data_IF_529165589357
#
_entry.id   IF_529165589357
#
_cell.length_a   1.000
_cell.length_b   1.000
_cell.length_c   1.000
_cell.angle_alpha   90.00
_cell.angle_beta   90.00
_cell.angle_gamma   90.00
#
_symmetry.space_group_name_H-M   'P 1'
#
loop_
_entity.id
_entity.type
_entity.pdbx_description
1 polymer ?
#
# COMPACT_ATOMS: atom_id res chain seq x y z
N UNK A 1 15.51 -2.08 26.02
CA UNK A 1 15.43 -2.98 25.29
C UNK A 1 15.07 -3.22 23.78
N UNK A 2 16.04 -3.80 22.76
CA UNK A 2 16.06 -3.78 21.40
C UNK A 2 14.63 -4.46 20.88
N UNK A 3 14.31 -3.89 20.30
CA UNK A 3 12.96 -4.65 19.67
C UNK A 3 13.35 -4.64 17.82
N UNK A 4 13.10 -5.71 17.03
CA UNK A 4 13.37 -6.07 15.85
C UNK A 4 12.36 -6.23 15.08
N UNK A 5 12.15 -5.13 13.85
CA UNK A 5 11.27 -5.68 12.80
C UNK A 5 11.87 -5.93 11.53
N UNK A 6 11.03 -6.80 10.82
CA UNK A 6 11.41 -7.37 9.66
C UNK A 6 10.37 -7.25 8.69
N UNK A 7 10.58 -6.40 7.66
CA UNK A 7 10.01 -6.60 6.20
C UNK A 7 10.18 -7.52 5.42
N UNK A 8 9.20 -8.02 4.97
CA UNK A 8 9.59 -9.17 3.92
C UNK A 8 8.72 -8.56 2.40
N UNK A 9 9.23 -7.88 2.61
CA UNK A 9 9.19 -6.70 0.94
C UNK A 9 9.38 -7.86 -0.15
N UNK A 10 8.87 -6.66 -2.13
CA UNK A 10 9.05 -7.38 -3.08
C UNK A 10 10.39 -8.00 -3.84
N UNK A 11 11.28 -7.22 -3.10
CA UNK A 11 12.55 -7.14 -3.85
C UNK A 11 13.82 -7.48 -2.82
N UNK A 12 13.50 -7.54 -1.68
CA UNK A 12 14.23 -8.48 -0.11
C UNK A 12 13.88 -8.09 0.98
N UNK A 13 14.65 -8.80 2.13
CA UNK A 13 13.82 -8.18 3.40
C UNK A 13 14.65 -7.00 4.01
N UNK A 14 13.88 -6.39 4.32
CA UNK A 14 14.60 -5.57 5.34
C UNK A 14 14.44 -5.32 6.89
N UNK A 15 15.19 -5.46 7.53
CA UNK A 15 14.91 -5.50 8.80
C UNK A 15 16.12 -4.46 9.67
N UNK A 16 15.27 -3.75 10.78
CA UNK A 16 15.61 -2.83 12.04
C UNK A 16 15.82 -3.46 13.41
N UNK A 17 17.25 -2.84 14.12
CA UNK A 17 16.45 -3.41 15.46
C UNK A 17 16.69 -1.88 15.83
N UNK A 18 15.31 -1.48 17.15
CA UNK A 18 15.32 -0.38 17.48
C UNK A 18 15.53 -0.06 18.85
N UNK A 19 15.57 1.56 19.12
CA UNK A 19 15.35 0.99 20.81
C UNK A 19 14.08 1.66 21.51
N UNK A 20 13.72 1.42 22.93
CA UNK A 20 12.20 2.28 23.22
C UNK A 20 11.90 3.37 22.93
N UNK A 21 12.90 4.11 22.82
CA UNK A 21 12.61 5.32 21.98
C UNK A 21 12.67 5.63 20.48
N UNK A 22 12.56 4.73 19.98
CA UNK A 22 12.32 4.94 18.02
C UNK A 22 13.91 4.98 17.91
N UNK A 23 15.13 5.14 18.79
CA UNK A 23 16.14 5.22 18.19
C UNK A 23 16.89 3.97 17.36
N UNK A 24 17.50 4.67 15.76
CA UNK A 24 17.47 3.30 15.15
C UNK A 24 19.17 2.84 15.95
N UNK A 25 19.14 1.29 15.96
CA UNK A 25 20.50 0.28 16.60
C UNK A 25 21.26 -0.36 15.38
N UNK A 26 20.34 -0.84 14.58
CA UNK A 26 21.12 -1.56 13.67
C UNK A 26 20.57 -1.95 12.36
N UNK A 27 20.59 -2.30 10.86
CA UNK A 27 19.81 -2.18 10.04
C UNK A 27 20.50 -3.07 9.24
N UNK A 28 19.64 -4.22 8.89
CA UNK A 28 20.18 -5.36 7.85
C UNK A 28 19.37 -5.58 6.31
N UNK A 29 19.86 -6.00 5.41
CA UNK A 29 18.81 -6.02 4.13
C UNK A 29 19.47 -7.23 3.66
N UNK A 30 18.29 -7.59 2.94
CA UNK A 30 19.19 -9.14 2.09
C UNK A 30 18.02 -9.03 0.82
N UNK A 31 18.49 -9.23 -0.44
CA UNK A 31 17.61 -9.19 -1.43
C UNK A 31 17.50 -10.64 -1.88
N UNK A 32 16.61 -10.69 -3.17
CA UNK A 32 16.17 -11.99 -3.60
C UNK A 32 15.40 -11.66 -5.23
N UNK A 33 15.92 -12.65 -6.10
CA UNK A 33 14.60 -12.82 -7.03
C UNK A 33 13.36 -12.42 -7.64
N UNK A 34 12.87 -11.42 -8.38
CA UNK A 34 11.43 -11.73 -8.85
C UNK A 34 11.48 -12.57 -10.26
N UNK A 35 10.65 -13.60 -10.48
CA UNK A 35 10.46 -14.59 -11.19
C UNK A 35 9.48 -13.81 -12.13
N UNK A 36 9.26 -13.55 -13.67
CA UNK A 36 8.34 -12.79 -14.39
C UNK A 36 8.27 -14.05 -15.48
N UNK A 37 7.54 -15.00 -15.41
CA UNK A 37 7.83 -16.29 -16.00
C UNK A 37 6.68 -15.82 -17.23
N UNK A 38 6.09 -14.83 -17.11
CA UNK A 38 5.11 -14.32 -18.56
C UNK A 38 4.86 -12.91 -18.41
N UNK A 39 4.38 -12.09 -19.28
CA UNK A 39 3.73 -11.14 -19.67
C UNK A 39 2.91 -11.20 -18.29
N UNK A 40 3.04 -10.16 -17.43
CA UNK A 40 2.21 -9.66 -16.48
C UNK A 40 1.91 -10.89 -15.40
N UNK A 41 3.47 -11.50 -15.35
CA UNK A 41 3.13 -12.78 -14.16
C UNK A 41 4.37 -12.50 -13.44
N UNK A 42 4.14 -12.32 -11.95
CA UNK A 42 5.13 -11.83 -10.62
C UNK A 42 5.39 -13.28 -9.73
N UNK A 43 5.95 -14.06 -9.54
CA UNK A 43 6.33 -14.86 -8.82
C UNK A 43 7.19 -14.84 -7.97
N UNK A 44 7.52 -15.91 -6.83
CA UNK A 44 8.67 -15.75 -5.82
C UNK A 44 8.89 -16.91 -4.87
N UNK A 45 10.08 -17.93 -5.11
CA UNK A 45 10.35 -19.08 -3.89
C UNK A 45 9.63 -18.21 -2.38
N UNK A 46 8.91 -19.11 -1.53
CA UNK A 46 9.49 -18.19 -0.35
C UNK A 46 10.49 -19.19 0.61
N UNK A 47 11.05 -19.74 0.39
CA UNK A 47 12.36 -20.07 0.70
C UNK A 47 13.10 -18.81 0.64
N UNK A 48 12.84 -18.25 -0.37
CA UNK A 48 13.92 -17.45 -0.71
C UNK A 48 13.73 -16.05 0.69
N UNK A 49 12.41 -16.29 0.89
CA UNK A 49 12.08 -15.29 1.86
C UNK A 49 12.52 -15.31 3.23
N UNK A 50 12.46 -17.00 3.55
CA UNK A 50 13.30 -17.37 4.83
C UNK A 50 14.58 -17.21 5.31
N UNK A 51 15.35 -17.55 3.93
CA UNK A 51 16.88 -17.42 3.81
C UNK A 51 17.63 -15.85 4.61
N UNK A 52 16.92 -14.78 3.60
CA UNK A 52 16.86 -13.64 3.49
C UNK A 52 16.77 -13.12 5.06
N UNK A 53 15.62 -13.26 5.90
CA UNK A 53 14.97 -13.01 7.25
C UNK A 53 16.02 -13.62 8.10
N UNK A 54 16.65 -15.04 8.01
CA UNK A 54 17.81 -15.28 8.70
C UNK A 54 19.02 -14.73 8.60
N UNK A 55 19.43 -14.19 6.95
CA UNK A 55 20.40 -13.61 7.08
C UNK A 55 20.63 -12.48 7.79
N UNK A 56 19.48 -11.74 7.44
CA UNK A 56 18.96 -10.19 7.89
C UNK A 56 19.22 -10.58 9.86
N UNK A 57 18.57 -11.54 10.68
CA UNK A 57 18.40 -11.99 11.79
C UNK A 57 19.71 -11.98 12.66
N UNK A 58 20.86 -12.58 11.86
CA UNK A 58 21.73 -12.62 11.93
C UNK A 58 22.79 -12.12 12.22
N UNK A 59 22.44 -10.49 11.42
CA UNK A 59 23.23 -9.21 11.34
C UNK A 59 22.61 -8.29 12.70
N UNK A 60 21.73 -9.07 13.46
CA UNK A 60 21.21 -7.81 13.97
C UNK A 60 21.18 -8.10 15.65
N UNK A 61 21.20 -7.47 16.51
CA UNK A 61 21.01 -7.67 18.20
C UNK A 61 19.64 -8.73 18.57
N UNK A 62 19.92 -9.43 19.62
CA UNK A 62 18.68 -10.16 19.71
C UNK A 62 17.33 -9.13 20.51
N UNK A 63 16.38 -9.63 19.86
CA UNK A 63 15.04 -8.74 21.02
C UNK A 63 13.70 -9.31 20.41
N UNK A 64 12.81 -9.15 20.84
CA UNK A 64 11.42 -9.36 19.94
C UNK A 64 11.29 -8.88 18.73
N UNK A 65 10.76 -9.91 17.89
CA UNK A 65 10.46 -9.81 16.59
C UNK A 65 9.40 -9.47 16.54
N UNK A 66 8.92 -8.75 15.33
CA UNK A 66 7.70 -8.44 14.60
C UNK A 66 7.99 -8.17 13.41
N UNK A 67 6.97 -8.81 12.83
CA UNK A 67 6.64 -9.24 11.20
C UNK A 67 6.35 -8.41 10.54
N UNK A 68 6.49 -8.03 9.04
CA UNK A 68 5.55 -6.80 8.16
C UNK A 68 6.43 -7.28 6.73
N UNK A 69 5.42 -7.41 5.47
CA UNK A 69 5.45 -7.69 4.75
C UNK A 69 4.01 -7.56 3.44
N UNK A 70 5.07 -7.85 2.41
CA UNK A 70 4.15 -7.39 1.26
C UNK A 70 2.96 -8.82 1.34
N UNK A 71 1.57 -7.42 0.89
CA UNK A 71 0.22 -8.10 1.11
C UNK A 71 -0.51 -8.97 0.08
N UNK A 72 -1.41 -9.83 0.06
CA UNK A 72 -1.88 -10.26 -0.75
C UNK A 72 -1.26 -11.82 -1.69
N UNK A 73 0.27 -11.75 -1.37
CA UNK A 73 0.43 -12.72 -2.08
C UNK A 73 0.52 -14.46 -1.53
N UNK A 74 0.08 -14.97 -2.66
CA UNK A 74 -0.33 -16.78 -2.07
C UNK A 74 0.53 -17.71 -2.38
N UNK A 75 0.87 -18.21 -0.80
CA UNK A 75 1.57 -19.14 -0.48
C UNK A 75 1.01 -20.72 0.08
N UNK A 76 1.15 -21.23 -0.92
CA UNK A 76 0.24 -22.92 -0.78
C UNK A 76 1.32 -23.64 -0.86
N UNK A 77 0.70 -24.44 0.61
CA UNK A 77 1.21 -25.43 1.63
C UNK A 77 0.29 -27.05 1.69
N UNK A 78 1.24 -27.85 1.18
CA UNK A 78 0.61 -29.42 1.53
C UNK A 78 0.60 -30.13 2.72
N UNK A 79 0.41 -31.31 2.89
CA UNK A 79 -0.42 -31.88 4.45
C UNK A 79 1.62 -31.50 5.32
N UNK A 80 2.23 -31.89 4.97
CA UNK A 80 3.94 -31.82 5.20
C UNK A 80 4.28 -30.68 5.69
N UNK A 81 3.74 -29.51 5.34
CA UNK A 81 4.16 -28.01 5.46
C UNK A 81 4.92 -27.55 3.86
N UNK A 82 5.02 -28.41 3.39
CA UNK A 82 5.41 -27.75 2.26
C UNK A 82 5.66 -27.13 1.01
N UNK A 83 5.78 -26.19 0.87
CA UNK A 83 5.48 -25.33 -0.13
C UNK A 83 4.91 -26.10 -1.27
N UNK A 84 3.61 -25.61 -2.18
CA UNK A 84 3.34 -26.85 -3.64
C UNK A 84 3.73 -25.95 -4.93
N UNK A 85 3.86 -24.65 -4.81
CA UNK A 85 4.46 -23.95 -5.76
C UNK A 85 5.30 -22.74 -5.53
N UNK A 86 5.98 -21.65 -6.51
CA UNK A 86 5.94 -20.59 -6.47
C UNK A 86 4.73 -19.79 -6.13
N UNK A 87 5.14 -18.48 -4.96
CA UNK A 87 4.15 -17.43 -4.83
C UNK A 87 3.62 -16.96 -5.73
N UNK A 88 2.23 -16.48 -5.77
CA UNK A 88 1.50 -15.64 -6.96
C UNK A 88 1.71 -14.64 -6.19
N UNK A 89 2.03 -12.96 -6.43
CA UNK A 89 2.56 -12.04 -5.81
C UNK A 89 1.26 -10.84 -5.88
N UNK A 90 1.64 -9.62 -5.16
CA UNK A 90 0.41 -8.97 -5.59
C UNK A 90 0.47 -8.40 -6.68
N UNK A 91 1.12 -8.13 -7.33
CA UNK A 91 1.60 -7.18 -8.81
C UNK A 91 1.21 -8.19 -9.88
N UNK A 92 0.67 -9.52 -9.56
CA UNK A 92 0.51 -10.53 -10.64
C UNK A 92 -1.08 -10.18 -11.43
N UNK A 93 -0.75 -9.95 -12.76
CA UNK A 93 -2.34 -10.02 -13.60
C UNK A 93 -2.77 -10.99 -14.25
N UNK A 94 -2.37 -12.20 -13.76
CA UNK A 94 -3.20 -13.15 -14.31
C UNK A 94 -4.74 -13.76 -14.45
N UNK A 95 -5.09 -13.61 -12.89
CA UNK A 95 -6.26 -13.76 -12.07
C UNK A 95 -7.32 -12.61 -12.84
N UNK A 96 -7.51 -11.65 -14.03
CA UNK A 96 -8.53 -10.98 -14.44
C UNK A 96 -10.19 -11.96 -14.58
N UNK A 97 -9.71 -12.72 -15.16
CA UNK A 97 -11.06 -14.17 -15.35
C UNK A 97 -12.17 -14.35 -13.99
N UNK A 98 -10.98 -14.69 -12.98
CA UNK A 98 -11.58 -14.88 -11.41
C UNK A 98 -11.43 -13.80 -10.82
N UNK A 99 -11.71 -12.51 -11.07
CA UNK A 99 -12.36 -11.31 -10.67
C UNK A 99 -13.45 -11.23 -10.94
N UNK A 100 -13.40 -11.54 -12.10
CA UNK A 100 -15.08 -11.45 -12.40
C UNK A 100 -15.65 -12.13 -12.16
N UNK A 101 -15.29 -13.53 -12.14
CA UNK A 101 -16.24 -14.72 -11.56
C UNK A 101 -16.64 -14.84 -10.28
N UNK A 102 -15.64 -13.88 -9.06
CA UNK A 102 -15.98 -13.64 -7.96
C UNK A 102 -16.99 -12.92 -8.10
N UNK A 103 -17.32 -11.54 -8.55
CA UNK A 103 -17.51 -10.42 -8.83
C UNK A 103 -19.12 -10.73 -9.34
N UNK A 104 -19.11 -12.03 -10.10
CA UNK A 104 -20.69 -12.28 -10.17
C UNK A 104 -21.15 -13.85 -9.41
N UNK A 105 -20.15 -14.40 -8.74
CA UNK A 105 -20.86 -14.94 -7.77
C UNK A 105 -21.30 -14.68 -6.53
N UNK A 106 -20.65 -13.53 -6.28
CA UNK A 106 -21.33 -12.87 -4.74
C UNK A 106 -22.10 -11.62 -4.98
N UNK A 107 -21.69 -11.01 -6.55
CA UNK A 107 -22.61 -9.32 -6.25
C UNK A 107 -21.07 -8.73 -5.77
N UNK A 108 -21.30 -7.23 -6.40
CA UNK A 108 -20.02 -6.29 -5.98
C UNK A 108 -20.56 -5.50 -4.99
N UNK A 109 -21.76 -5.23 -4.67
CA UNK A 109 -22.01 -4.47 -3.53
C UNK A 109 -21.97 -5.39 -1.80
N UNK A 110 -22.41 -6.81 -2.14
CA UNK A 110 -21.82 -7.41 -1.32
C UNK A 110 -20.58 -8.05 -0.58
N UNK A 111 -19.87 -8.29 -1.94
CA UNK A 111 -18.06 -8.32 -1.68
C UNK A 111 -17.92 -7.43 -1.07
N UNK A 112 -17.69 -6.05 -1.45
CA UNK A 112 -17.30 -4.59 -1.12
C UNK A 112 -18.15 -4.31 0.31
N UNK A 113 -19.55 -4.95 0.87
CA UNK A 113 -20.15 -4.86 2.52
C UNK A 113 -18.96 -6.04 3.30
N UNK A 114 -19.09 -7.20 2.96
CA UNK A 114 -17.95 -7.75 3.58
C UNK A 114 -16.91 -7.90 3.47
N UNK A 115 -15.90 -7.62 2.66
CA UNK A 115 -14.52 -7.28 2.58
C UNK A 115 -13.55 -6.14 2.65
N UNK A 116 -14.73 -5.31 2.31
CA UNK A 116 -14.12 -3.68 1.92
C UNK A 116 -13.77 -3.24 0.64
N UNK A 117 -13.75 -4.50 0.08
CA UNK A 117 -13.23 -4.26 -1.31
C UNK A 117 -13.46 -4.79 -2.49
N UNK A 118 -13.53 -4.47 -3.95
CA UNK A 118 -13.62 -5.18 -4.83
C UNK A 118 -12.43 -6.53 -5.41
N UNK A 119 -12.93 -7.02 -6.15
CA UNK A 119 -11.94 -8.01 -6.68
C UNK A 119 -10.91 -7.55 -7.53
N UNK A 120 -10.02 -7.57 -6.74
CA UNK A 120 -8.35 -7.16 -8.00
C UNK A 120 -7.57 -8.85 -7.90
N UNK A 121 -7.01 -8.22 -9.34
CA UNK A 121 -5.91 -9.31 -9.56
C UNK A 121 -4.98 -9.33 -8.80
N UNK A 122 -4.53 -8.49 -7.68
CA UNK A 122 -3.52 -8.62 -6.97
C UNK A 122 -3.84 -9.53 -6.00
N UNK A 123 -5.22 -9.74 -5.06
CA UNK A 123 -5.88 -9.62 -3.90
C UNK A 123 -5.64 -11.67 -3.99
N UNK A 124 -5.92 -12.69 -2.72
CA UNK A 124 -5.53 -13.97 -2.59
C UNK A 124 -6.57 -14.77 -3.38
N UNK A 125 -7.77 -14.50 -2.91
CA UNK A 125 -8.96 -15.46 -3.44
C UNK A 125 -9.00 -15.08 -5.13
N UNK A 126 -8.39 -14.63 -5.93
CA UNK A 126 -8.26 -14.69 -7.61
C UNK A 126 -7.32 -15.93 -7.94
N UNK A 127 -6.59 -15.85 -6.78
CA UNK A 127 -5.20 -16.65 -7.24
C UNK A 127 -5.34 -18.03 -7.10
N UNK A 128 -6.63 -18.24 -5.83
CA UNK A 128 -7.00 -19.55 -5.58
C UNK A 128 -7.96 -20.03 -6.59
N UNK A 129 -9.11 -19.43 -7.35
CA UNK A 129 -9.41 -19.84 -8.18
C UNK A 129 -8.43 -20.13 -9.28
N UNK A 130 -7.81 -18.75 -9.76
CA UNK A 130 -6.85 -19.57 -10.69
C UNK A 130 -5.99 -20.97 -10.67
N UNK A 131 -5.57 -21.15 -9.39
CA UNK A 131 -4.73 -22.56 -9.53
C UNK A 131 -6.03 -23.89 -9.41
N UNK A 132 -6.88 -23.70 -9.06
CA UNK A 132 -8.45 -24.67 -9.25
C UNK A 132 -8.81 -24.75 -10.69
N UNK A 133 -8.80 -23.44 -11.47
CA UNK A 133 -8.82 -23.74 -12.77
C UNK A 133 -7.31 -24.06 -14.18
N UNK A 134 -6.43 -23.97 -13.43
CA UNK A 134 -5.38 -24.21 -14.46
C UNK A 134 -4.17 -25.04 -13.88
N UNK A 135 -3.91 -25.57 -12.53
CA UNK A 135 -3.50 -25.81 -11.60
C UNK A 135 -4.17 -26.97 -10.79
N UNK A 136 -5.08 -27.82 -11.12
CA UNK A 136 -6.31 -28.92 -10.40
C UNK A 136 -5.31 -29.81 -9.51
N UNK A 137 -4.09 -30.31 -9.96
CA UNK A 137 -3.23 -31.14 -9.58
C UNK A 137 -2.62 -30.18 -7.95
N UNK A 138 -1.85 -29.35 -8.04
CA UNK A 138 -1.25 -28.29 -6.91
C UNK A 138 -3.02 -28.03 -6.39
N UNK A 139 -3.92 -27.28 -6.68
CA UNK A 139 -5.44 -27.33 -5.86
C UNK A 139 -5.66 -28.28 -4.98
N UNK A 140 -5.55 -29.36 -5.57
CA UNK A 140 -6.00 -30.99 -4.86
C UNK A 140 -4.87 -31.16 -3.82
N UNK A 141 -3.91 -30.49 -3.99
CA UNK A 141 -3.17 -30.95 -2.57
C UNK A 141 -2.89 -29.89 -1.57
N UNK A 142 -3.60 -28.77 -1.49
CA UNK A 142 -3.59 -27.93 -0.64
C UNK A 142 -3.86 -27.77 0.35
N UNK A 143 -3.37 -27.85 1.53
CA UNK A 143 -4.17 -27.98 3.10
C UNK A 143 -4.18 -26.94 4.00
N UNK A 144 -3.03 -25.63 3.74
CA UNK A 144 -2.72 -24.50 4.08
C UNK A 144 -2.68 -23.03 3.30
N UNK A 145 -3.02 -22.45 3.41
CA UNK A 145 -3.01 -21.07 2.76
C UNK A 145 -2.37 -20.01 3.70
N UNK A 146 -1.34 -19.38 3.56
CA UNK A 146 -0.58 -18.54 4.19
C UNK A 146 -0.63 -16.64 2.90
N UNK A 147 0.08 -15.95 3.77
CA UNK A 147 0.35 -14.83 2.95
C UNK A 147 2.44 -14.73 3.23
N UNK A 148 3.00 -13.94 2.49
CA UNK A 148 4.54 -13.99 2.70
C UNK A 148 5.14 -13.77 4.31
N UNK A 149 4.85 -12.84 4.63
CA UNK A 149 5.07 -12.55 6.10
C UNK A 149 4.95 -13.81 7.27
N UNK A 150 3.71 -14.41 6.96
CA UNK A 150 3.07 -15.48 7.82
C UNK A 150 3.99 -16.67 7.64
N UNK A 151 3.86 -17.25 6.64
CA UNK A 151 5.36 -18.00 5.77
C UNK A 151 6.65 -18.10 6.67
N UNK A 152 7.06 -16.69 6.81
CA UNK A 152 8.23 -16.67 7.41
C UNK A 152 7.99 -16.96 9.05
N UNK A 153 6.89 -16.63 9.08
CA UNK A 153 6.29 -16.53 10.73
C UNK A 153 6.53 -18.42 10.99
N UNK A 154 5.31 -18.97 10.31
CA UNK A 154 5.77 -20.41 10.43
C UNK A 154 6.74 -20.70 10.32
N UNK A 155 8.14 -20.93 9.65
CA UNK A 155 9.30 -21.31 9.60
C UNK A 155 10.12 -20.56 10.61
N UNK A 156 9.87 -19.42 11.56
CA UNK A 156 10.33 -18.89 12.77
C UNK A 156 9.86 -19.62 14.01
N UNK A 157 8.51 -20.32 14.01
CA UNK A 157 7.58 -20.17 15.27
C UNK A 157 7.24 -21.91 15.46
N UNK A 158 6.85 -22.38 13.95
CA UNK A 158 5.70 -23.64 13.77
C UNK A 158 4.47 -23.35 13.94
N UNK A 159 4.16 -22.26 14.06
CA UNK A 159 2.87 -22.16 13.92
C UNK A 159 2.12 -20.68 13.25
N UNK A 160 1.37 -21.68 12.47
CA UNK A 160 0.26 -20.89 11.48
C UNK A 160 -0.77 -19.92 12.05
N UNK A 161 -0.77 -18.51 11.79
CA UNK A 161 -1.03 -17.97 12.02
C UNK A 161 -1.22 -16.32 11.07
N UNK A 162 -2.56 -15.58 10.86
CA UNK A 162 -2.50 -14.21 10.44
C UNK A 162 -3.07 -13.13 11.47
N UNK A 163 -2.73 -12.33 11.10
CA UNK A 163 -3.23 -10.93 11.40
C UNK A 163 -4.34 -10.61 10.63
N UNK A 164 -5.46 -9.63 11.76
CA UNK A 164 -6.78 -9.40 10.52
C UNK A 164 -6.29 -8.24 9.94
N UNK A 165 -5.27 -7.48 9.57
CA UNK A 165 -4.46 -6.23 8.87
C UNK A 165 -4.13 -7.18 7.20
N UNK A 166 -3.38 -8.04 7.39
CA UNK A 166 -3.04 -8.55 6.53
C UNK A 166 -3.97 -9.55 5.44
N UNK A 167 -4.80 -10.36 6.89
CA UNK A 167 -6.20 -11.05 6.22
C UNK A 167 -6.97 -10.41 5.80
N UNK A 168 -7.32 -9.05 5.56
CA UNK A 168 -8.25 -8.35 4.89
C UNK A 168 -7.77 -7.98 3.77
N UNK A 169 -6.68 -8.16 3.23
CA UNK A 169 -5.69 -8.32 1.93
C UNK A 169 -6.11 -9.47 1.08
N UNK A 170 -6.82 -10.36 1.59
CA UNK A 170 -7.07 -12.29 1.00
C UNK A 170 -8.38 -11.88 0.49
N UNK A 171 -9.28 -11.15 0.46
CA UNK A 171 -10.76 -11.01 -0.25
C UNK A 171 -11.77 -11.96 0.41
N UNK A 172 -11.00 -12.81 1.81
CA UNK A 172 -11.87 -13.74 2.20
C UNK A 172 -12.03 -13.53 3.79
N UNK A 173 -11.97 -12.46 4.62
CA UNK A 173 -12.16 -12.19 5.78
C UNK A 173 -13.69 -10.90 5.24
N UNK A 174 -14.03 -11.42 6.49
CA UNK A 174 -15.44 -10.08 7.00
C UNK A 174 -14.40 -9.46 7.68
N UNK A 175 -14.43 -8.34 7.24
CA UNK A 175 -13.34 -7.28 7.40
C UNK A 175 -13.97 -6.39 9.07
N UNK A 176 -15.49 -6.23 8.81
CA UNK A 176 -16.23 -5.70 9.73
C UNK A 176 -16.25 -6.50 11.10
N UNK A 177 -16.42 -7.81 10.76
CA UNK A 177 -16.00 -8.89 12.15
C UNK A 177 -14.42 -8.98 12.55
N UNK A 178 -13.81 -9.26 11.83
CA UNK A 178 -12.19 -9.51 11.81
C UNK A 178 -11.82 -10.71 11.88
N UNK A 179 -12.77 -11.74 11.21
CA UNK A 179 -12.94 -13.33 10.72
C UNK A 179 -13.47 -13.62 9.87
N UNK A 180 -12.90 -14.86 9.27
CA UNK A 180 -12.68 -15.47 7.77
C UNK A 180 -14.82 -15.77 7.33
N UNK A 181 -14.86 -14.55 6.14
CA UNK A 181 -15.86 -14.89 5.88
C UNK A 181 -16.67 -16.37 5.40
N UNK A 182 -17.50 -16.89 5.91
CA UNK A 182 -18.04 -18.27 6.06
C UNK A 182 -18.68 -17.78 4.73
N UNK A 183 -19.21 -16.84 4.51
CA UNK A 183 -20.40 -16.51 3.14
C UNK A 183 -19.20 -16.35 1.67
N UNK A 184 -18.16 -15.45 1.76
CA UNK A 184 -17.46 -15.86 0.58
C UNK A 184 -16.73 -16.93 0.73
N UNK A 185 -16.27 -17.90 1.42
CA UNK A 185 -15.80 -19.12 1.10
C UNK A 185 -16.30 -19.89 0.88
N UNK A 186 -17.76 -20.19 1.14
CA UNK A 186 -18.55 -20.80 0.35
C UNK A 186 -18.84 -20.52 -0.73
N UNK A 187 -19.16 -19.18 -1.22
CA UNK A 187 -20.05 -19.19 -2.49
C UNK A 187 -18.50 -19.07 -3.57
N UNK A 188 -17.08 -19.14 -2.78
CA UNK A 188 -15.91 -19.82 -3.77
C UNK A 188 -15.51 -21.17 -3.85
N UNK A 189 -16.48 -22.00 -2.83
CA UNK A 189 -16.10 -23.40 -2.89
C UNK A 189 -14.49 -23.17 -2.00
N UNK A 190 -13.74 -21.99 -1.38
CA UNK A 190 -12.59 -22.42 -0.83
C UNK A 190 -13.01 -22.99 1.05
N UNK A 191 -12.47 -24.20 1.28
CA UNK A 191 -12.06 -24.93 2.51
C UNK A 191 -12.07 -23.85 3.55
N UNK A 192 -12.49 -23.43 4.83
CA UNK A 192 -12.14 -22.86 5.51
C UNK A 192 -11.09 -23.48 6.47
N UNK A 193 -10.90 -24.37 6.48
CA UNK A 193 -9.66 -25.45 7.23
C UNK A 193 -8.32 -25.29 6.54
N UNK A 194 -8.99 -24.26 5.57
CA UNK A 194 -7.07 -24.05 4.79
C UNK A 194 -6.38 -22.99 5.51
N UNK A 195 -7.08 -22.24 5.97
CA UNK A 195 -6.88 -20.67 6.57
C UNK A 195 -6.24 -20.89 8.00
N UNK A 196 -5.15 -20.06 7.80
CA UNK A 196 -5.04 -19.91 9.32
C UNK A 196 -6.06 -19.28 10.64
N UNK A 197 -5.68 -19.25 11.91
CA UNK A 197 -6.39 -18.86 12.47
C UNK A 197 -5.94 -17.42 12.41
N UNK A 198 -6.68 -16.31 12.92
CA UNK A 198 -6.80 -14.45 12.44
C UNK A 198 -6.49 -14.17 14.05
N UNK A 199 -5.51 -13.42 14.43
CA UNK A 199 -5.24 -12.47 15.38
C UNK A 199 -4.95 -11.11 14.90
N UNK A 200 -5.48 -10.54 16.57
CA UNK A 200 -5.11 -9.27 16.23
C UNK A 200 -3.37 -8.93 16.10
N UNK A 201 -3.08 -7.78 15.58
CA UNK A 201 -1.30 -7.72 14.75
C UNK A 201 -1.02 -7.56 16.09
N UNK A 202 -1.19 -7.02 17.58
CA UNK A 202 -0.49 -6.47 18.79
C UNK A 202 -0.73 -8.24 19.26
N UNK A 203 -1.28 -9.34 18.52
CA UNK A 203 -0.91 -10.91 19.59
C UNK A 203 -0.40 -11.27 18.64
N UNK A 204 0.23 -11.36 17.45
CA UNK A 204 0.89 -11.88 17.03
C UNK A 204 2.35 -11.10 16.78
N UNK A 205 2.24 -9.81 16.90
CA UNK A 205 3.64 -9.23 16.56
C UNK A 205 3.75 -8.65 15.14
N UNK A 206 2.81 -8.79 13.89
CA UNK A 206 2.99 -8.63 12.62
C UNK A 206 1.50 -7.66 11.96
N UNK A 207 2.11 -6.86 11.05
CA UNK A 207 0.88 -6.76 10.49
C UNK A 207 1.43 -6.76 8.16
N UNK A 208 -0.05 -6.53 7.66
CA UNK A 208 0.73 -6.04 6.25
C UNK A 208 1.42 -4.85 6.27
N UNK A 209 2.38 -4.49 5.29
CA UNK A 209 3.42 -3.52 5.04
C UNK A 209 2.96 -2.19 5.05
N UNK A 210 1.64 -2.39 4.69
CA UNK A 210 1.24 -0.66 5.03
C UNK A 210 0.00 -0.18 6.12
N UNK A 211 -0.03 -1.56 6.74
CA UNK A 211 -0.64 -0.71 8.42
C UNK A 211 0.82 -1.26 8.97
N UNK A 212 1.45 -1.46 8.86
CA UNK A 212 3.43 -1.36 9.72
C UNK A 212 3.62 -0.18 9.30
N UNK A 213 3.19 0.43 8.14
CA UNK A 213 4.05 1.75 7.98
C UNK A 213 3.33 3.12 8.38
N UNK A 214 1.79 2.43 8.65
CA UNK A 214 0.85 3.22 9.02
C UNK A 214 1.48 3.76 11.14
N UNK A 215 1.97 2.29 11.59
CA UNK A 215 2.31 1.92 12.98
C UNK A 215 3.79 3.26 13.16
N UNK A 216 4.60 2.66 12.20
CA UNK A 216 5.37 3.33 11.71
C UNK A 216 6.24 4.75 12.18
N UNK A 217 4.77 5.15 11.30
CA UNK A 217 4.96 7.03 10.53
C UNK A 217 3.97 7.65 12.05
N UNK A 218 2.79 6.67 13.16
CA UNK A 218 2.67 6.78 14.04
C UNK A 218 0.88 7.44 13.43
N UNK A 219 0.78 6.46 12.62
CA UNK A 219 -0.73 6.93 12.05
C UNK A 219 -1.95 5.68 12.51
N UNK A 220 -2.36 5.67 13.73
CA UNK A 220 -2.89 4.43 14.79
C UNK A 220 -4.18 5.20 15.22
N UNK A 221 -4.58 6.43 15.18
CA UNK A 221 -5.75 7.19 15.53
C UNK A 221 -6.17 7.90 14.62
N UNK A 222 -8.01 7.97 14.20
CA UNK A 222 -8.51 9.19 13.86
C UNK A 222 -7.53 10.60 13.60
N UNK A 223 -7.09 11.61 12.85
CA UNK A 223 -6.43 12.49 12.81
C UNK A 223 -5.88 12.90 11.29
N UNK A 224 -4.39 11.99 12.27
CA UNK A 224 -3.50 12.29 10.91
C UNK A 224 -3.75 11.46 9.64
N UNK A 225 -3.30 11.61 8.74
CA UNK A 225 -3.18 10.74 7.48
C UNK A 225 -1.61 10.38 7.05
N UNK A 226 -1.66 8.95 6.52
CA UNK A 226 0.10 8.86 5.97
C UNK A 226 -0.21 9.06 4.51
N UNK A 227 1.14 9.91 3.96
CA UNK A 227 0.96 10.12 2.40
C UNK A 227 1.90 9.13 2.10
N UNK A 228 2.15 8.69 1.08
CA UNK A 228 3.01 7.99 0.44
C UNK A 228 3.68 8.73 -0.91
N UNK A 229 4.61 8.84 -1.26
CA UNK A 229 5.39 9.52 -2.03
C UNK A 229 6.42 8.34 -3.06
N UNK A 230 5.81 7.58 -3.22
CA UNK A 230 7.29 6.42 -3.55
C UNK A 230 6.47 6.07 -4.81
N UNK A 231 7.23 5.23 -5.68
CA UNK A 231 6.64 4.98 -6.83
C UNK A 231 5.18 5.29 -7.52
N UNK A 232 4.35 4.69 -6.53
CA UNK A 232 2.98 4.53 -6.64
C UNK A 232 2.64 5.84 -5.40
N UNK A 233 1.24 6.39 -5.57
CA UNK A 233 1.25 7.41 -4.38
C UNK A 233 0.01 6.61 -3.94
N UNK A 234 -0.03 7.09 -2.06
CA UNK A 234 -1.41 6.27 -1.39
C UNK A 234 -1.18 7.22 -0.10
N UNK A 235 -2.37 7.56 -0.18
CA UNK A 235 -3.22 8.42 0.86
C UNK A 235 -4.42 7.36 1.80
N UNK A 236 -3.72 7.34 3.20
CA UNK A 236 -3.76 6.05 4.12
C UNK A 236 -4.51 6.84 5.33
N UNK A 237 -5.66 6.64 5.71
CA UNK A 237 -6.12 7.16 7.42
C UNK A 237 -6.69 5.91 7.63
N UNK A 238 -6.99 5.97 9.25
CA UNK A 238 -7.83 5.45 10.20
C UNK A 238 -9.01 6.24 9.88
N UNK A 239 -9.84 4.94 10.09
CA UNK A 239 -11.51 5.10 9.87
C UNK A 239 -11.84 5.22 11.19
N UNK A 240 -13.25 5.97 11.46
CA UNK A 240 -13.77 6.40 12.94
C UNK A 240 -15.06 4.86 13.45
N UNK A 241 -14.87 4.44 12.21
CA UNK A 241 -15.55 3.08 12.11
C UNK A 241 -15.45 2.05 10.91
N UNK A 242 -16.03 0.96 10.59
CA UNK A 242 -15.74 0.16 9.41
C UNK A 242 -16.69 1.20 8.61
N UNK A 243 -16.42 1.77 7.50
CA UNK A 243 -16.87 2.47 6.07
C UNK A 243 -16.92 1.76 4.77
N UNK A 244 -16.78 0.61 3.88
CA UNK A 244 -16.42 0.86 2.68
C UNK A 244 -17.06 1.56 1.80
N UNK A 245 -16.15 1.96 0.55
CA UNK A 245 -16.62 2.48 -0.18
C UNK A 245 -17.74 1.61 -1.43
N UNK A 246 -18.93 2.11 -1.19
CA UNK A 246 -20.13 0.85 -2.12
C UNK A 246 -19.54 0.73 -3.45
N UNK A 247 -18.43 1.61 -4.57
CA UNK A 247 -18.20 1.16 -5.53
C UNK A 247 -16.91 0.33 -5.37
N UNK A 248 -16.22 0.46 -4.00
CA UNK A 248 -14.98 -0.22 -4.42
C UNK A 248 -13.12 0.92 -4.84
N UNK A 249 -13.78 1.88 -5.02
CA UNK A 249 -12.73 2.81 -4.99
C UNK A 249 -11.49 3.13 -4.67
N UNK A 250 -11.66 2.94 -3.12
CA UNK A 250 -11.03 2.38 -1.89
C UNK A 250 -10.38 1.67 -1.35
N UNK A 251 -9.65 1.27 -1.00
CA UNK A 251 -9.11 -0.21 -0.08
C UNK A 251 -10.39 0.11 1.54
N UNK A 252 -10.68 -0.88 2.04
CA UNK A 252 -11.19 -1.01 3.21
C UNK A 252 -10.29 -2.13 3.88
N UNK A 253 -9.27 -1.82 4.96
CA UNK A 253 -9.03 -3.01 6.00
C UNK A 253 -9.09 -2.94 7.24
N UNK A 254 -9.09 -3.88 7.93
CA UNK A 254 -8.14 -4.08 9.30
C UNK A 254 -7.27 -3.48 9.47
N UNK A 255 -6.56 -2.32 10.47
CA UNK A 255 -5.88 -1.57 10.55
C UNK A 255 -4.93 -2.50 11.65
N UNK A 256 -3.33 -2.38 12.18
CA UNK A 256 -2.99 -2.89 12.67
C UNK A 256 -3.21 -2.90 14.34
N UNK A 257 -4.18 -1.49 14.58
CA UNK A 257 -4.28 -1.59 15.81
C UNK A 257 -5.70 -2.29 16.36
N UNK A 258 -5.78 -2.70 16.80
CA UNK A 258 -7.28 -3.91 18.07
C UNK A 258 -8.31 -2.93 17.53
N UNK A 259 -9.70 -3.47 16.96
CA UNK A 259 -11.06 -3.32 16.77
C UNK A 259 -10.90 -1.52 15.83
N UNK A 260 -9.91 -1.73 15.13
CA UNK A 260 -9.65 -0.39 14.08
C UNK A 260 -9.64 -1.00 12.81
N UNK A 261 -10.17 0.09 12.11
CA UNK A 261 -9.70 0.00 10.46
C UNK A 261 -9.31 0.62 10.09
N UNK A 262 -8.74 1.10 8.65
CA UNK A 262 -8.37 1.73 7.94
C UNK A 262 -9.02 2.23 6.49
N UNK A 263 -9.00 3.19 5.59
CA UNK A 263 -9.07 3.08 4.41
C UNK A 263 -7.64 3.92 3.40
N UNK A 264 -7.52 3.68 2.23
CA UNK A 264 -6.61 3.93 1.74
C UNK A 264 -7.08 4.17 -0.11
N UNK A 265 -6.49 5.22 -0.22
CA UNK A 265 -6.51 5.53 -1.70
C UNK A 265 -5.23 5.29 -2.61
N UNK A 266 -5.09 4.36 -3.41
CA UNK A 266 -3.81 4.13 -4.15
C UNK A 266 -3.74 4.38 -5.61
N UNK A 267 -2.86 5.69 -6.02
CA UNK A 267 -2.69 6.09 -7.57
C UNK A 267 -1.19 5.36 -8.23
N UNK A 268 -1.16 4.80 -9.20
CA UNK A 268 -0.63 3.81 -9.66
C UNK A 268 0.92 4.60 -10.22
N UNK A 269 0.68 6.15 -10.25
CA UNK A 269 1.86 6.61 -10.68
C UNK A 269 2.05 8.55 -10.02
N UNK A 270 2.92 8.21 -9.11
CA UNK A 270 3.14 9.42 -8.42
C UNK A 270 4.92 9.66 -8.74
N UNK A 271 5.46 9.37 -7.56
CA UNK A 271 7.10 9.21 -8.02
C UNK A 271 7.38 8.72 -9.04
N UNK A 272 7.31 7.50 -10.04
CA UNK A 272 7.19 7.11 -10.98
C UNK A 272 6.85 8.02 -12.04
N UNK A 273 5.92 9.29 -12.04
CA UNK A 273 5.59 9.81 -13.18
C UNK A 273 7.17 11.12 -13.22
N UNK A 274 7.47 11.33 -11.76
CA UNK A 274 8.36 12.04 -12.38
C UNK A 274 10.13 11.03 -12.65
N UNK A 275 9.79 10.22 -12.39
CA UNK A 275 11.26 9.44 -12.62
C UNK A 275 11.22 9.29 -14.30
N UNK A 276 9.67 9.15 -14.54
CA UNK A 276 9.69 9.23 -16.24
C UNK A 276 9.60 10.28 -16.68
N UNK A 277 9.19 11.57 -16.26
CA UNK A 277 9.22 13.04 -17.28
C UNK A 277 10.69 13.34 -16.96
N UNK A 278 11.84 12.99 -15.92
CA UNK A 278 12.76 13.16 -15.10
C UNK A 278 13.90 12.52 -17.02
N UNK A 279 13.54 11.20 -16.78
CA UNK A 279 13.84 10.64 -18.22
C UNK A 279 14.03 11.21 -19.46
N UNK A 280 13.08 12.25 -19.75
CA UNK A 280 12.11 12.69 -20.96
C UNK A 280 13.13 13.69 -21.05
N UNK A 281 13.39 14.93 -20.25
CA UNK A 281 13.28 16.36 -19.63
C UNK A 281 15.23 16.05 -19.58
N UNK A 282 15.99 15.10 -19.17
CA UNK A 282 17.40 14.83 -19.19
C UNK A 282 18.26 15.34 -17.73
N UNK A 283 17.29 16.68 -17.24
CA UNK A 283 18.40 17.52 -16.15
C UNK A 283 17.89 16.81 -15.01
N UNK A 284 18.84 16.75 -13.52
CA UNK A 284 18.34 15.82 -12.18
C UNK A 284 17.48 17.12 -11.82
N UNK A 285 16.72 16.42 -10.69
CA UNK A 285 15.42 16.43 -9.52
C UNK A 285 15.63 17.93 -9.48
N UNK A 286 16.89 18.19 -8.76
CA UNK A 286 17.14 19.30 -8.13
C UNK A 286 16.83 20.54 -9.29
N UNK A 287 17.91 20.39 -10.33
CA UNK A 287 17.80 21.10 -11.38
C UNK A 287 16.09 21.50 -11.49
N UNK A 288 15.17 20.67 -12.41
CA UNK A 288 14.05 20.72 -12.71
C UNK A 288 13.50 20.96 -11.02
N UNK A 289 13.17 20.88 -10.30
CA UNK A 289 12.72 21.85 -9.07
C UNK A 289 12.66 23.47 -9.06
N UNK A 290 14.25 23.55 -9.24
CA UNK A 290 14.24 25.59 -9.63
C UNK A 290 13.88 25.97 -10.59
N UNK A 291 13.98 25.24 -11.39
CA UNK A 291 13.37 25.51 -12.48
C UNK A 291 11.70 25.64 -12.92
N UNK A 292 10.93 24.99 -12.19
CA UNK A 292 9.69 24.73 -11.64
C UNK A 292 9.09 25.87 -10.89
N UNK A 293 10.11 26.18 -9.58
CA UNK A 293 9.97 26.82 -9.04
C UNK A 293 9.64 28.33 -9.43
N UNK A 294 9.55 28.78 -10.52
CA UNK A 294 10.08 29.70 -11.39
C UNK A 294 8.46 30.45 -12.12
N UNK A 295 8.12 29.23 -12.04
CA UNK A 295 6.00 28.98 -12.37
C UNK A 295 5.66 29.25 -10.96
N UNK A 296 4.22 30.39 -11.61
CA UNK A 296 3.35 29.99 -10.11
C UNK A 296 2.41 28.58 -10.49
N UNK A 297 1.52 28.69 -9.03
CA UNK A 297 0.75 27.51 -9.24
C UNK A 297 -0.63 27.64 -10.27
N UNK A 298 -0.49 26.21 -10.43
CA UNK A 298 -1.12 26.08 -11.69
C UNK A 298 -0.48 26.40 -13.07
N UNK A 299 0.65 26.32 -13.19
CA UNK A 299 2.07 26.76 -14.47
C UNK A 299 1.20 27.15 -15.46
N UNK A 300 0.79 28.85 -15.07
CA UNK A 300 -0.06 29.28 -16.57
C UNK A 300 -1.37 28.09 -17.18
N UNK A 301 -1.92 27.09 -16.56
CA UNK A 301 -2.94 26.70 -16.69
C UNK A 301 -2.59 25.10 -17.73
N UNK A 302 -1.09 25.10 -17.57
CA UNK A 302 -0.75 23.78 -17.95
C UNK A 302 -1.17 22.92 -16.70
N UNK A 303 -1.69 21.42 -17.24
CA UNK A 303 -2.11 20.54 -16.57
C UNK A 303 -1.68 18.79 -16.77
N UNK A 304 -1.77 17.95 -16.01
CA UNK A 304 -0.84 16.61 -15.96
C UNK A 304 -1.61 15.69 -15.34
N UNK A 305 -2.15 14.67 -16.17
CA UNK A 305 -3.15 13.82 -15.63
C UNK A 305 -2.28 12.51 -15.65
N UNK A 306 -1.48 12.47 -14.52
CA UNK A 306 -0.60 11.07 -14.20
C UNK A 306 -0.99 9.60 -14.38
N UNK A 307 -1.63 9.15 -15.18
CA UNK A 307 -2.49 8.02 -15.65
C UNK A 307 -1.52 6.99 -16.17
N UNK A 308 -0.20 7.20 -16.18
CA UNK A 308 0.78 6.27 -16.95
C UNK A 308 0.42 4.97 -17.09
N UNK A 309 0.66 4.41 -16.05
CA UNK A 309 -0.13 2.88 -15.80
C UNK A 309 -1.36 2.63 -15.50
N UNK A 310 -2.39 3.41 -15.77
CA UNK A 310 -3.27 2.99 -15.75
C UNK A 310 -3.72 4.32 -14.80
N UNK A 311 -4.81 3.59 -13.82
CA UNK A 311 -5.10 4.30 -12.59
C UNK A 311 -6.15 3.04 -11.61
N UNK A 312 -6.19 2.85 -10.65
CA UNK A 312 -7.03 2.81 -9.47
C UNK A 312 -7.42 3.60 -8.48
N UNK A 313 -6.96 4.56 -8.02
CA UNK A 313 -7.91 5.58 -7.34
C UNK A 313 -8.00 7.04 -7.76
N UNK A 314 -8.85 7.38 -8.15
CA UNK A 314 -10.24 7.05 -8.01
C UNK A 314 -11.19 6.63 -8.94
N UNK A 315 -10.09 6.43 -10.21
CA UNK A 315 -10.75 5.80 -11.57
C UNK A 315 -10.24 4.30 -11.59
N UNK A 316 -10.97 3.20 -11.59
CA UNK A 316 -10.55 1.69 -11.59
C UNK A 316 -10.00 1.54 -12.75
N UNK A 317 -9.41 2.11 -13.88
CA UNK A 317 -9.15 1.66 -15.16
C UNK A 317 -7.90 1.59 -15.64
N UNK A 318 -7.58 0.26 -15.93
CA UNK A 318 -6.22 -0.03 -16.38
C UNK A 318 -5.57 0.49 -17.84
N UNK A 319 -6.80 0.76 -18.37
CA UNK A 319 -6.68 1.83 -20.06
C UNK A 319 -6.70 3.05 -19.73
N UNK A 320 -6.73 3.91 -18.83
CA UNK A 320 -6.19 5.21 -18.56
C UNK A 320 -4.92 5.85 -19.09
N UNK A 321 -4.83 6.91 -19.51
CA UNK A 321 -3.11 7.31 -20.14
C UNK A 321 -3.17 8.42 -19.79
N UNK A 322 -1.53 9.06 -19.05
CA UNK A 322 -1.15 9.63 -18.83
C UNK A 322 -1.15 11.17 -20.18
N UNK A 323 -1.41 12.49 -19.77
CA UNK A 323 -1.51 13.17 -20.74
C UNK A 323 -1.10 14.64 -19.94
N UNK A 324 -0.45 15.54 -20.88
CA UNK A 324 -0.48 17.14 -20.70
C UNK A 324 -1.33 17.98 -21.47
N UNK A 325 -2.16 18.59 -21.18
CA UNK A 325 -3.51 19.41 -21.07
C UNK A 325 -2.92 21.07 -21.15
N UNK A 326 -3.15 21.78 -22.13
CA UNK A 326 -2.87 23.73 -22.18
C UNK A 326 -1.61 23.89 -22.50
N UNK A 327 -0.74 23.03 -23.24
CA UNK A 327 0.45 23.69 -23.57
C UNK A 327 0.64 24.91 -24.08
N UNK A 328 1.16 25.67 -24.62
CA UNK A 328 1.63 27.02 -25.19
C UNK A 328 2.89 27.39 -25.69
N UNK A 329 3.22 28.24 -25.94
CA UNK A 329 4.70 28.23 -26.27
C UNK A 329 5.54 29.34 -25.48
N UNK A 330 4.77 29.38 -24.31
CA UNK A 330 5.29 30.07 -23.23
C UNK A 330 6.10 28.97 -22.22
N UNK A 331 5.44 27.60 -22.27
CA UNK A 331 5.83 26.56 -21.27
C UNK A 331 7.16 26.20 -21.95
N UNK A 332 7.95 26.36 -21.11
CA UNK A 332 9.31 25.02 -20.82
C UNK A 332 9.10 23.86 -20.23
N UNK A 333 10.45 23.54 -19.73
CA UNK A 333 10.32 21.99 -18.85
C UNK A 333 10.16 22.26 -17.26
N UNK A 334 10.55 23.67 -17.17
CA UNK A 334 10.10 23.66 -15.64
C UNK A 334 8.62 24.07 -15.63
N UNK A 335 7.93 24.44 -16.79
CA UNK A 335 6.44 24.05 -16.32
C UNK A 335 6.10 22.83 -16.73
N UNK A 336 6.44 21.96 -17.24
CA UNK A 336 6.17 20.62 -17.46
C UNK A 336 6.58 19.87 -15.98
N UNK A 337 6.96 20.15 -15.62
CA UNK A 337 7.58 19.58 -14.29
C UNK A 337 6.97 20.18 -13.39
N UNK A 338 6.34 21.23 -13.00
CA UNK A 338 5.55 21.83 -12.71
C UNK A 338 4.45 21.10 -12.11
N UNK A 339 3.65 21.25 -13.71
CA UNK A 339 2.74 20.42 -13.36
C UNK A 339 2.39 19.24 -13.55
N UNK A 340 3.70 18.42 -13.74
CA UNK A 340 3.29 16.96 -13.06
C UNK A 340 3.66 16.78 -11.29
N UNK A 341 4.10 17.97 -10.80
CA UNK A 341 4.08 17.70 -9.20
C UNK A 341 3.17 17.98 -8.76
N UNK A 342 2.19 18.83 -9.14
CA UNK A 342 0.24 19.52 -9.35
C UNK A 342 -0.02 18.15 -9.47
N UNK A 343 -0.23 17.84 -10.49
CA UNK A 343 -0.52 16.72 -11.37
C UNK A 343 -1.13 15.26 -10.16
N UNK A 344 0.18 15.08 -9.99
CA UNK A 344 0.54 14.08 -8.62
C UNK A 344 -0.55 14.21 -7.31
N UNK A 345 0.11 15.44 -7.13
CA UNK A 345 -0.53 15.89 -5.74
C UNK A 345 -1.73 15.98 -6.07
N UNK A 346 -2.64 16.38 -7.07
CA UNK A 346 -4.41 16.43 -7.55
C UNK A 346 -4.79 14.79 -7.17
N UNK A 347 -4.06 13.70 -7.90
CA UNK A 347 -4.57 12.43 -7.42
C UNK A 347 -4.21 11.85 -6.15
N UNK A 348 -3.26 12.51 -5.39
CA UNK A 348 -3.45 12.42 -3.79
C UNK A 348 -4.48 13.24 -3.17
N UNK A 349 -4.82 14.34 -3.86
CA UNK A 349 -6.27 14.73 -3.53
C UNK A 349 -7.29 14.37 -3.60
N UNK A 350 -7.83 13.47 -4.92
CA UNK A 350 -8.51 12.68 -5.42
C UNK A 350 -8.86 11.50 -4.27
N UNK A 351 -8.05 10.82 -3.68
CA UNK A 351 -7.82 9.93 -2.62
C UNK A 351 -8.23 10.15 -1.54
N UNK A 352 -7.80 11.33 -1.01
CA UNK A 352 -8.48 12.21 0.20
C UNK A 352 -9.51 12.27 0.48
N UNK A 353 -10.21 12.95 -0.83
CA UNK A 353 -11.56 13.54 -1.03
C UNK A 353 -12.89 12.30 -0.63
N UNK A 354 -12.63 11.31 -1.51
CA UNK A 354 -13.11 9.99 -1.21
C UNK A 354 -12.70 9.35 0.47
N UNK A 355 -11.62 9.32 1.07
CA UNK A 355 -11.57 9.11 2.38
C UNK A 355 -12.33 9.80 3.15
N UNK A 356 -12.82 11.35 2.85
CA UNK A 356 -13.31 12.40 3.68
C UNK A 356 -14.48 12.05 3.90
N UNK A 357 -14.82 11.56 1.84
CA UNK A 357 -16.47 11.26 2.28
C UNK A 357 -16.62 9.89 3.13
N UNK A 358 -15.65 9.19 3.35
CA UNK A 358 -16.16 8.20 4.53
C UNK A 358 -15.91 8.22 6.01
N UNK A 359 -15.80 9.52 6.11
CA UNK A 359 -15.70 10.32 7.68
C UNK A 359 -14.60 10.54 8.30
N UNK A 360 -13.72 10.75 7.20
CA UNK A 360 -11.89 11.20 7.76
C UNK A 360 -11.99 12.52 7.74
N UNK A 361 -11.27 13.07 8.99
CA UNK A 361 -11.32 14.47 9.35
C UNK A 361 -9.53 14.25 9.78
N UNK A 362 -8.90 14.87 8.56
CA UNK A 362 -7.13 14.79 8.53
C UNK A 362 -6.85 16.20 9.48
N UNK A 363 -6.15 16.29 10.38
CA UNK A 363 -5.65 17.45 10.51
C UNK A 363 -4.34 17.83 10.45
N UNK A 364 -3.45 16.38 9.77
CA UNK A 364 -1.90 16.48 9.25
C UNK A 364 -1.70 15.30 8.16
N UNK A 365 -0.89 15.47 7.15
CA UNK A 365 -0.40 14.75 6.92
C UNK A 365 1.05 13.60 6.98
N UNK A 366 1.05 12.59 7.49
CA UNK A 366 2.80 12.50 7.47
C UNK A 366 3.18 11.41 6.51
N UNK A 367 3.95 11.81 5.72
CA UNK A 367 5.11 11.82 4.62
C UNK A 367 6.18 10.85 4.55
N UNK A 368 5.92 10.56 3.56
CA UNK A 368 7.27 9.22 3.28
C UNK A 368 7.32 8.80 1.99
N UNK A 369 8.32 7.97 1.65
CA UNK A 369 8.89 7.91 0.25
C UNK A 369 9.77 8.59 -0.19
N UNK A 370 10.42 8.21 -1.57
CA UNK A 370 11.36 8.85 -2.25
C UNK A 370 11.07 10.57 -2.79
N UNK A 371 9.91 10.96 -2.96
CA UNK A 371 9.29 11.96 -2.79
C UNK A 371 9.12 12.82 -1.94
N UNK A 372 9.15 12.84 -0.87
CA UNK A 372 9.64 13.35 0.08
C UNK A 372 10.85 13.73 0.40
N UNK A 373 11.32 14.13 -0.45
CA UNK A 373 12.87 14.76 -0.44
C UNK A 373 13.25 15.70 -1.30
N UNK A 374 12.16 16.05 -2.05
CA UNK A 374 11.87 17.26 -2.56
C UNK A 374 10.89 18.16 -1.82
N UNK A 375 11.86 19.47 -1.74
CA UNK A 375 10.92 20.17 -0.52
C UNK A 375 9.43 21.66 -1.58
N UNK A 376 10.17 21.49 -2.89
CA UNK A 376 9.12 21.83 -3.87
C UNK A 376 7.84 21.33 -3.24
N UNK A 377 7.94 20.18 -3.77
CA UNK A 377 6.91 18.89 -4.22
C UNK A 377 5.97 18.65 -2.91
N UNK A 378 6.71 18.84 -1.19
CA UNK A 378 6.15 18.52 -0.83
C UNK A 378 4.97 20.24 -0.56
N UNK A 379 5.93 20.83 -0.75
CA UNK A 379 5.11 22.31 -0.51
C UNK A 379 3.83 22.34 -1.58
N UNK A 380 4.24 21.72 -2.48
CA UNK A 380 2.56 22.00 -3.39
C UNK A 380 1.67 20.45 -3.13
N UNK A 381 2.11 19.47 -2.10
CA UNK A 381 1.28 18.62 -1.86
C UNK A 381 0.82 18.74 -0.49
N UNK A 382 1.14 19.39 0.38
CA UNK A 382 0.62 20.60 1.67
C UNK A 382 -0.14 21.25 1.52
N UNK A 383 0.29 22.27 0.04
CA UNK A 383 -0.97 23.04 -0.44
C UNK A 383 -2.58 22.56 -0.79
N UNK A 384 -1.98 21.54 -2.08
CA UNK A 384 -3.33 21.12 -2.18
C UNK A 384 -3.87 20.43 -1.51
N UNK A 385 -3.31 19.50 -0.90
CA UNK A 385 -4.05 18.35 0.34
C UNK A 385 -4.81 19.76 1.16
N UNK A 386 -4.28 20.86 1.30
CA UNK A 386 -4.69 21.45 2.66
C UNK A 386 -4.24 21.20 4.10
N UNK A 387 -3.38 20.61 4.43
CA UNK A 387 -2.37 19.52 5.31
C UNK A 387 -1.47 20.57 5.78
N UNK A 388 -0.80 20.59 7.09
CA UNK A 388 0.43 20.60 7.16
C UNK A 388 1.08 19.07 6.93
N UNK A 389 2.27 18.89 6.39
CA UNK A 389 2.90 17.54 6.16
C UNK A 389 3.96 17.77 7.25
N UNK A 390 4.01 16.60 8.19
CA UNK A 390 4.83 16.34 9.23
C UNK A 390 6.02 15.05 8.26
N UNK A 391 7.11 15.49 8.43
CA UNK A 391 8.14 14.25 8.43
C UNK A 391 8.74 13.63 9.75
N UNK A 392 8.86 12.63 9.66
CA UNK A 392 8.84 11.76 11.04
C UNK A 392 11.11 11.83 10.79
N UNK A 393 11.66 11.35 12.00
CA UNK A 393 12.66 11.33 12.42
C UNK A 393 13.32 9.78 11.52
N UNK A 394 12.24 8.78 11.65
CA UNK A 394 12.90 7.64 11.32
C UNK A 394 12.31 7.26 9.91
N UNK A 395 12.71 7.04 9.05
CA UNK A 395 12.27 6.92 7.56
C UNK A 395 12.36 5.12 6.99
N UNK A 396 12.35 4.08 8.51
CA UNK A 396 12.67 3.05 8.15
C UNK A 396 11.30 2.17 7.80
N UNK A 397 10.29 2.98 7.75
CA UNK A 397 8.54 2.30 6.78
C UNK A 397 8.21 0.96 7.79
N UNK A 398 7.77 0.00 7.18
CA UNK A 398 7.02 -1.15 7.54
C UNK A 398 7.81 -1.97 8.79
N UNK A 399 9.12 -1.87 8.39
CA UNK A 399 10.16 -2.73 9.58
C UNK A 399 9.91 -2.13 11.04
N UNK A 400 10.38 -0.40 11.06
CA UNK A 400 9.68 -0.06 12.04
C UNK A 400 8.44 -0.43 12.72
N UNK A 401 7.86 -0.07 12.09
CA UNK A 401 6.26 -0.35 12.89
C UNK A 401 6.13 -1.71 13.40
N UNK A 402 6.70 -2.96 12.33
CA UNK A 402 6.69 -4.30 13.05
C UNK A 402 7.22 -4.37 14.36
N UNK A 403 8.80 -3.52 14.82
CA UNK A 403 9.57 -3.44 15.56
C UNK A 403 8.69 -2.81 16.62
N UNK A 404 7.76 -1.70 16.66
CA UNK A 404 7.15 -1.55 17.45
C UNK A 404 5.62 -1.96 18.02
N UNK A 405 5.13 -2.65 17.07
CA UNK A 405 4.45 -4.29 17.37
C UNK A 405 5.27 -5.21 18.00
N UNK A 406 5.97 -5.64 17.96
CA UNK A 406 6.90 -6.41 18.72
C UNK A 406 7.27 -5.76 20.23
N UNK A 407 7.33 -4.54 20.32
CA UNK A 407 7.06 -3.64 21.70
C UNK A 407 5.78 -4.23 22.48
N UNK A 408 4.72 -3.94 22.14
CA UNK A 408 3.11 -4.58 22.31
C UNK A 408 3.30 -5.54 22.49
N UNK A 409 3.50 -6.26 22.25
CA UNK A 409 3.47 -7.91 22.31
C UNK A 409 4.67 -8.36 23.10
N UNK A 410 5.16 -7.80 23.36
CA UNK A 410 6.36 -8.11 24.51
C UNK A 410 5.62 -6.90 25.99
N UNK A 411 5.20 -6.68 26.31
CA UNK A 411 4.79 -5.25 27.12
C UNK A 411 5.36 -4.39 27.83
N UNK A 412 6.85 -4.11 26.45
CA UNK A 412 7.52 -2.65 26.79
C UNK A 412 6.92 -1.96 26.62
N UNK A 413 5.66 -1.46 25.67
CA UNK A 413 4.63 -0.70 25.32
C UNK A 413 3.06 -1.28 25.71
N UNK A 414 2.15 -0.27 26.37
CA UNK A 414 0.78 -0.67 26.78
C UNK A 414 -0.02 -1.28 25.27
N UNK A 415 -0.11 -0.23 24.38
CA UNK A 415 -0.32 -1.00 23.28
C UNK A 415 0.16 0.46 22.17
N UNK A 416 -0.22 0.41 20.64
CA UNK A 416 0.46 0.83 19.67
C UNK A 416 0.26 2.35 19.98
N UNK A 417 -0.80 2.91 20.69
CA UNK A 417 -0.48 4.51 20.85
C UNK A 417 0.40 4.49 21.43
N UNK A 418 0.88 4.12 22.77
CA UNK A 418 2.15 3.98 23.83
C UNK A 418 3.85 3.96 23.09
N UNK A 419 3.09 2.94 21.87
CA UNK A 419 4.90 2.56 21.17
C UNK A 419 4.75 4.07 20.37
N UNK A 420 3.64 4.52 19.83
CA UNK A 420 4.09 5.57 18.68
C UNK A 420 3.92 6.88 19.55
N UNK A 421 3.92 6.74 20.82
CA UNK A 421 4.05 8.45 21.46
C UNK A 421 5.47 8.44 22.13
N UNK A 422 6.06 6.71 22.39
CA UNK A 422 7.53 6.71 23.03
C UNK A 422 8.36 7.10 21.73
N UNK A 423 8.30 6.56 20.25
CA UNK A 423 9.06 6.72 19.65
C UNK A 423 9.09 7.22 17.96
N UNK A 424 7.71 7.71 18.00
CA UNK A 424 7.86 8.18 16.37
C UNK A 424 7.89 9.83 16.83
N UNK A 425 8.95 10.48 16.44
CA UNK A 425 8.76 11.72 16.65
C UNK A 425 8.89 12.27 15.19
N UNK A 426 7.98 13.52 14.93
CA UNK A 426 8.26 14.53 14.21
C UNK A 426 9.84 15.04 14.05
N UNK A 427 10.06 15.13 12.60
CA UNK A 427 11.28 16.26 12.86
C UNK A 427 11.13 17.64 12.29
N UNK A 428 10.27 17.81 11.21
CA UNK A 428 10.00 18.71 10.16
C UNK A 428 8.30 19.00 9.99
N UNK A 429 7.78 20.40 9.40
CA UNK A 429 6.52 20.49 9.04
C UNK A 429 6.44 21.17 7.74
N UNK A 430 5.92 21.25 6.75
CA UNK A 430 5.62 21.78 5.85
C UNK A 430 4.28 22.44 5.76
N UNK A 431 4.09 23.83 6.04
CA UNK A 431 2.83 24.31 5.72
C UNK A 431 2.18 24.38 4.67
N UNK A 432 0.80 24.77 4.22
CA UNK A 432 -0.26 24.82 3.18
C UNK A 432 0.10 26.61 2.85
N UNK A 433 0.69 26.76 2.15
CA UNK A 433 0.69 28.44 1.50
C UNK A 433 0.17 28.57 0.09
N UNK A 434 -0.20 27.75 -0.81
CA UNK A 434 -1.20 28.07 -2.17
C UNK A 434 -2.35 27.74 -1.72
N UNK A 435 -3.20 28.48 -2.33
CA UNK A 435 -4.57 27.78 -2.93
C UNK A 435 -4.70 27.33 -4.30
N UNK A 436 -5.13 26.00 -4.52
CA UNK A 436 -4.89 25.19 -5.72
C UNK A 436 -6.72 24.47 -5.88
N UNK A 437 -7.47 25.30 -5.38
CA UNK A 437 -8.88 24.94 -5.23
C UNK A 437 -9.52 24.96 -6.92
N UNK A 438 -9.33 25.70 -7.32
CA UNK A 438 -9.92 26.31 -9.01
C UNK A 438 -8.92 25.23 -9.84
N UNK A 439 -7.79 25.17 -9.47
CA UNK A 439 -6.65 24.43 -10.07
C UNK A 439 -6.99 22.52 -10.83
N UNK A 440 -7.42 22.35 -9.38
CA UNK A 440 -7.87 21.21 -8.92
C UNK A 440 -9.35 20.64 -8.91
N UNK A 441 -10.27 21.61 -9.62
CA UNK A 441 -11.60 21.94 -10.33
C UNK A 441 -11.54 21.30 -11.92
N UNK A 442 -10.56 22.28 -12.36
CA UNK A 442 -10.25 21.96 -13.70
C UNK A 442 -9.47 20.69 -14.14
N UNK A 443 -8.77 20.18 -13.12
CA UNK A 443 -7.85 18.60 -13.27
C UNK A 443 -8.85 17.89 -13.12
N UNK A 444 -10.38 17.45 -12.16
CA UNK A 444 -11.16 16.76 -11.97
C UNK A 444 -11.59 16.65 -13.43
N UNK A 445 -11.65 17.72 -14.47
CA UNK A 445 -12.53 17.25 -16.03
C UNK A 445 -11.36 16.71 -16.53
N UNK A 446 -10.53 16.25 -16.20
CA UNK A 446 -9.06 15.87 -17.28
C UNK A 446 -9.65 14.18 -17.72
N UNK A 447 -10.02 13.29 -16.36
CA UNK A 447 -10.27 11.97 -16.57
C UNK A 447 -11.45 11.58 -17.80
N UNK A 448 -12.94 12.10 -17.28
CA UNK A 448 -14.10 12.01 -18.03
C UNK A 448 -13.45 12.20 -19.90
N UNK A 449 -13.26 13.63 -20.24
CA UNK A 449 -12.30 13.85 -21.46
C UNK A 449 -11.77 12.77 -21.81
N UNK A 450 -10.53 12.70 -21.36
CA UNK A 450 -9.15 11.60 -21.57
C UNK A 450 -9.88 10.31 -21.87
N UNK A 451 -11.18 9.61 -21.33
CA UNK A 451 -11.71 8.20 -21.19
C UNK A 451 -12.57 8.27 -22.74
N UNK A 452 -13.34 9.62 -22.80
CA UNK A 452 -14.20 10.02 -23.94
C UNK A 452 -13.26 9.65 -24.96
N UNK A 453 -12.23 10.04 -25.30
CA UNK A 453 -11.91 10.13 -26.83
C UNK A 453 -11.12 8.87 -26.92
N UNK A 454 -10.89 7.83 -26.25
CA UNK A 454 -10.33 6.27 -26.21
C UNK A 454 -11.65 5.66 -27.10
N UNK A 455 -13.08 6.47 -26.70
CA UNK A 455 -14.47 5.24 -26.98
C UNK A 455 -15.10 5.75 -28.33
N UNK A 456 -13.99 7.15 -28.94
CA UNK A 456 -14.98 7.49 -30.01
C UNK A 456 -14.46 6.34 -30.69
N UNK A 457 -14.98 6.48 -31.93
CA UNK A 457 -14.93 5.02 -33.57
C UNK A 457 -14.19 6.07 -34.08
N UNK A 458 -13.23 5.53 -34.52
CA UNK A 458 -11.94 6.16 -35.42
C UNK A 458 -13.40 6.68 -36.77
N UNK A 459 -13.17 7.56 -37.02
CA UNK A 459 -13.90 8.02 -38.18
C UNK A 459 -13.23 7.18 -39.37
#
# INVERSE_FOLDING_TARGET
VTLVGLDVGTSGVKAVAVSEDGGLVATAEEGYPLSTPRPGWAEQDPEDWWHAAQACLARLPEGPIGLSGQMHGLVVLGADGRVLRPAILWNDQRTAAECAEIEDRIGLERLVELTGNRALTGFTAPKLLWLRHHQPDVYGQIRYVLLPKDYVRFRLTGERAIDAADASGTLLLDVAHRAWSEEVCAALDIPLGWLPPVYESTEVAGAGDQAAAAVGVGVVEPGAVSVVLGTSGVVFAVLPAYAPDAQGRVHVFCHAVPATWHAMGVMLSAAGSAAWLRGVLGPDHATLDKEAERWEPGAEGLLFAPYLAGERTPYPDPEARGAFTGLSLRHDRGAMWRAMLEGVAFGLRDSLELLRALGVRPTAGRVSGGGAGSELWLQIVASVLGLPLERTASDQGSAFGAALLAGVRAGVFADAADAVAGSVHVRDVVEPIWDYDDVYARFRGLYPTLARSRTAPSA
#
